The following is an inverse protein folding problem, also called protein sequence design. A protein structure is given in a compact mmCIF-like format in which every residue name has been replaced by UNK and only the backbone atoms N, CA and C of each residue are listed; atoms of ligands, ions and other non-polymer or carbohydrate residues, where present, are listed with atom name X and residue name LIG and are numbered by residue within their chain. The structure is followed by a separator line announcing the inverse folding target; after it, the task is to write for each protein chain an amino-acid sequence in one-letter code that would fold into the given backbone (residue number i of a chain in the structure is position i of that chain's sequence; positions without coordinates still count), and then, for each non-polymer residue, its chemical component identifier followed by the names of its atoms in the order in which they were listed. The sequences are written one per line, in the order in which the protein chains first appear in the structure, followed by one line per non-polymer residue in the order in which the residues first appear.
data_IF_317524888121
#
_entry.id   IF_317524888121
#
_cell.length_a   1.000
_cell.length_b   1.000
_cell.length_c   1.000
_cell.angle_alpha   90.00
_cell.angle_beta   90.00
_cell.angle_gamma   90.00
#
_symmetry.space_group_name_H-M   'P 1'
#
loop_
_entity.id
_entity.type
_entity.pdbx_description
1 polymer ?
#
# COMPACT_ATOMS: atom_id res chain seq x y z
N UNK A 1 -2.98 -10.51 -32.90
CA UNK A 1 -2.04 -11.46 -31.97
C UNK A 1 -2.02 -11.47 -30.68
N UNK A 2 -2.67 -10.19 -30.02
CA UNK A 2 -2.71 -10.15 -28.49
C UNK A 2 -4.29 -10.47 -27.83
N UNK A 3 -5.18 -10.16 -28.71
CA UNK A 3 -6.60 -11.32 -28.58
C UNK A 3 -6.37 -12.67 -28.19
N UNK A 4 -5.60 -13.25 -29.46
CA UNK A 4 -5.71 -14.82 -29.71
C UNK A 4 -4.99 -15.52 -27.97
N UNK A 5 -4.16 -14.87 -27.59
CA UNK A 5 -3.37 -14.96 -26.81
C UNK A 5 -3.76 -14.83 -25.22
N UNK A 6 -4.96 -14.10 -25.11
CA UNK A 6 -5.76 -14.00 -23.83
C UNK A 6 -7.01 -15.04 -23.82
N UNK A 7 -7.65 -15.46 -25.50
CA UNK A 7 -8.46 -16.50 -26.04
C UNK A 7 -7.79 -17.49 -25.11
N UNK A 8 -6.72 -18.00 -25.42
CA UNK A 8 -5.74 -19.46 -25.32
C UNK A 8 -5.56 -19.42 -23.55
N UNK A 9 -5.60 -18.21 -22.80
CA UNK A 9 -5.36 -18.63 -21.23
C UNK A 9 -6.70 -18.77 -20.17
N UNK A 10 -7.81 -18.63 -21.12
CA UNK A 10 -8.94 -18.28 -20.53
C UNK A 10 -9.58 -20.24 -20.04
N UNK A 11 -9.27 -21.21 -21.32
CA UNK A 11 -9.54 -22.70 -20.09
C UNK A 11 -8.19 -23.18 -19.39
N UNK A 12 -7.33 -22.58 -19.58
CA UNK A 12 -6.29 -22.81 -18.50
C UNK A 12 -6.71 -22.05 -16.97
N UNK A 13 -7.13 -20.94 -16.66
CA UNK A 13 -8.24 -20.36 -15.85
C UNK A 13 -9.32 -21.56 -15.23
N UNK A 14 -9.72 -21.98 -16.35
CA UNK A 14 -10.96 -22.81 -15.43
C UNK A 14 -10.51 -24.08 -14.79
N UNK A 15 -9.33 -24.87 -15.04
CA UNK A 15 -8.78 -25.81 -14.17
C UNK A 15 -7.64 -25.13 -13.02
N UNK A 16 -7.76 -23.66 -13.21
CA UNK A 16 -6.95 -23.17 -12.30
C UNK A 16 -6.97 -23.57 -10.49
N UNK A 17 -6.45 -24.10 -9.97
CA UNK A 17 -6.19 -23.96 -8.32
C UNK A 17 -5.47 -22.82 -7.47
N UNK A 18 -6.48 -21.82 -7.97
CA UNK A 18 -6.06 -20.36 -7.66
C UNK A 18 -6.58 -20.54 -6.19
N UNK A 19 -5.70 -19.40 -5.15
CA UNK A 19 -6.12 -19.61 -3.81
C UNK A 19 -7.82 -18.85 -3.54
N UNK A 20 -8.98 -19.37 -3.14
CA UNK A 20 -10.13 -18.76 -2.62
C UNK A 20 -9.84 -17.21 -2.74
N UNK A 21 -9.07 -16.36 -1.81
CA UNK A 21 -9.17 -15.80 -1.55
C UNK A 21 -8.38 -14.61 -2.50
N UNK A 22 -7.75 -15.17 -3.73
CA UNK A 22 -6.96 -14.45 -4.16
C UNK A 22 -6.97 -13.03 -4.61
N UNK A 23 -8.41 -12.42 -5.23
CA UNK A 23 -9.20 -11.43 -5.86
C UNK A 23 -9.10 -10.43 -4.58
N UNK A 24 -9.26 -11.14 -3.07
CA UNK A 24 -9.36 -10.29 -2.07
C UNK A 24 -7.61 -9.96 -1.62
N UNK A 25 -7.40 -11.02 -1.57
CA UNK A 25 -5.76 -10.43 -0.56
C UNK A 25 -4.94 -9.48 -2.01
N UNK A 26 -5.57 -9.42 -3.36
CA UNK A 26 -4.96 -8.71 -4.66
C UNK A 26 -5.48 -7.38 -4.51
N UNK A 27 -6.70 -7.32 -4.31
CA UNK A 27 -6.94 -5.91 -4.09
C UNK A 27 -6.16 -4.96 -2.97
N UNK A 28 -6.64 -6.48 -1.30
CA UNK A 28 -5.80 -5.12 -0.47
C UNK A 28 -4.17 -4.87 -0.65
N UNK A 29 -3.23 -5.65 -1.80
CA UNK A 29 -2.26 -5.41 -2.37
C UNK A 29 -2.07 -4.66 -2.91
N UNK A 30 -3.25 -4.20 -3.73
CA UNK A 30 -3.17 -3.05 -4.76
C UNK A 30 -3.10 -1.53 -3.90
N UNK A 31 -4.23 -1.82 -2.75
CA UNK A 31 -4.30 -0.21 -1.77
C UNK A 31 -2.39 -0.61 -1.21
N UNK A 32 -1.95 -1.21 -0.96
CA UNK A 32 -0.62 -1.24 0.02
C UNK A 32 0.37 -0.73 -1.33
N UNK A 33 0.70 -1.22 -2.59
CA UNK A 33 0.91 -0.58 -3.82
C UNK A 33 0.60 1.14 -4.03
N UNK A 34 -0.65 1.37 -4.01
CA UNK A 34 -1.43 2.52 -3.84
C UNK A 34 -0.58 3.49 -2.79
N UNK A 35 -0.75 3.29 -1.45
CA UNK A 35 -0.20 4.17 -0.41
C UNK A 35 1.35 4.01 -0.52
N UNK A 36 2.40 3.00 -0.59
CA UNK A 36 3.55 3.25 -1.31
C UNK A 36 3.89 4.44 -2.30
N UNK A 37 2.85 3.91 -3.62
CA UNK A 37 3.12 5.24 -4.64
C UNK A 37 3.17 6.70 -4.37
N UNK A 38 2.05 6.56 -3.45
CA UNK A 38 1.82 7.94 -3.02
C UNK A 38 2.77 8.65 -1.94
N UNK A 39 3.55 7.53 -1.22
CA UNK A 39 4.56 7.65 -0.12
C UNK A 39 5.62 8.56 -1.36
N UNK A 40 5.95 7.43 -2.03
CA UNK A 40 7.03 7.52 -3.51
C UNK A 40 7.25 9.09 -3.94
N UNK A 41 5.78 9.21 -4.15
CA UNK A 41 5.28 10.69 -4.72
C UNK A 41 5.19 11.92 -3.90
N UNK A 42 4.93 11.67 -2.64
CA UNK A 42 5.28 12.89 -1.26
C UNK A 42 6.33 13.04 -1.49
N UNK A 43 7.43 11.89 -1.66
CA UNK A 43 8.74 12.42 -1.57
C UNK A 43 9.67 12.71 -2.38
N UNK A 44 9.36 12.68 -3.55
CA UNK A 44 10.05 12.87 -4.78
C UNK A 44 9.33 14.15 -5.43
N UNK A 45 8.53 13.76 -5.86
CA UNK A 45 7.52 14.89 -6.72
C UNK A 45 6.74 16.30 -6.14
N UNK A 46 7.09 16.43 -4.40
CA UNK A 46 6.24 17.49 -3.60
C UNK A 46 6.07 18.83 -4.56
N UNK A 47 6.79 19.23 -4.86
CA UNK A 47 6.97 20.88 -5.80
C UNK A 47 6.09 20.14 -7.09
N UNK A 48 5.55 19.44 -7.16
CA UNK A 48 4.63 19.49 -8.42
C UNK A 48 3.08 19.54 -7.82
N UNK A 49 2.18 18.14 -8.39
CA UNK A 49 0.67 18.27 -8.01
C UNK A 49 0.39 18.53 -6.19
N UNK A 50 1.17 17.59 -5.25
CA UNK A 50 1.18 17.93 -3.82
C UNK A 50 1.77 19.33 -3.38
N UNK A 51 2.17 20.17 -4.45
CA UNK A 51 1.96 21.70 -3.92
C UNK A 51 0.92 22.21 -3.75
N UNK A 52 -0.24 22.15 -4.54
CA UNK A 52 -1.46 22.57 -4.18
C UNK A 52 -2.30 22.00 -3.25
N UNK A 53 -1.97 20.91 -2.70
CA UNK A 53 -2.82 19.95 -1.52
C UNK A 53 -2.03 20.11 -0.65
N UNK A 54 -1.10 21.17 -0.16
CA UNK A 54 -0.74 21.15 0.99
C UNK A 54 -0.79 21.03 2.19
N UNK A 55 -1.01 19.50 2.70
CA UNK A 55 -1.43 19.59 3.99
C UNK A 55 -0.27 20.68 4.91
N UNK A 56 -0.71 21.51 5.15
CA UNK A 56 0.19 21.92 6.36
C UNK A 56 1.42 21.30 7.17
N UNK A 57 2.38 21.98 6.25
CA UNK A 57 4.16 21.23 6.45
C UNK A 57 4.39 20.80 8.11
N UNK A 58 3.77 21.79 8.67
CA UNK A 58 3.73 22.06 10.28
C UNK A 58 3.42 21.42 11.16
N UNK A 59 1.86 21.07 10.65
CA UNK A 59 0.80 20.01 11.21
C UNK A 59 0.92 18.78 11.04
N UNK A 60 2.02 18.19 10.10
CA UNK A 60 1.77 16.20 9.83
C UNK A 60 3.66 16.51 10.06
N UNK A 61 4.11 16.86 10.70
CA UNK A 61 5.88 16.89 10.92
C UNK A 61 6.31 16.15 11.65
N UNK A 62 5.75 16.39 12.95
CA UNK A 62 6.05 16.38 14.31
C UNK A 62 4.96 16.08 15.35
N UNK A 63 5.65 14.73 15.97
CA UNK A 63 4.91 14.01 16.94
C UNK A 63 5.14 14.63 18.18
N UNK A 64 5.91 15.64 18.70
CA UNK A 64 6.05 16.90 19.62
C UNK A 64 5.17 18.16 19.14
N UNK A 65 4.71 19.01 20.32
CA UNK A 65 4.57 20.35 20.31
C UNK A 65 5.58 20.77 19.48
N UNK A 66 5.23 21.65 18.66
CA UNK A 66 5.99 23.57 18.04
C UNK A 66 5.70 24.06 18.35
N UNK A 67 6.38 25.31 19.68
CA UNK A 67 6.09 26.77 19.93
C UNK A 67 5.94 27.45 18.47
N UNK A 68 5.22 28.75 19.49
CA UNK A 68 5.14 29.85 18.42
C UNK A 68 6.40 30.25 17.79
N UNK A 69 7.86 29.89 17.83
CA UNK A 69 8.77 29.75 17.25
C UNK A 69 9.92 29.30 16.53
N UNK A 70 8.81 28.21 16.04
CA UNK A 70 8.90 27.01 15.13
C UNK A 70 10.02 25.86 15.92
N UNK A 71 10.19 26.28 17.06
CA UNK A 71 11.21 25.19 18.09
C UNK A 71 10.44 23.87 18.81
N UNK A 72 10.34 22.62 18.22
CA UNK A 72 10.02 21.57 18.81
C UNK A 72 10.49 21.06 20.12
N UNK A 73 9.46 21.28 20.96
CA UNK A 73 9.38 20.92 22.78
C UNK A 73 9.25 19.30 22.56
N UNK A 74 10.48 18.50 22.60
CA UNK A 74 10.98 17.34 22.46
C UNK A 74 10.29 16.78 23.83
N UNK A 75 9.70 16.06 24.33
CA UNK A 75 8.93 15.18 25.29
C UNK A 75 7.20 15.88 25.71
N UNK A 76 6.99 17.05 25.20
CA UNK A 76 5.39 16.72 24.92
C UNK A 76 4.72 16.77 23.69
N UNK A 77 4.00 15.43 23.99
CA UNK A 77 3.38 14.29 23.04
C UNK A 77 1.83 16.10 22.33
N UNK A 78 2.02 15.60 20.89
CA UNK A 78 1.12 16.44 20.25
C UNK A 78 0.09 16.63 20.90
N UNK A 79 -0.56 15.45 20.92
CA UNK A 79 -1.69 14.86 20.98
C UNK A 79 -1.35 13.52 21.83
N UNK A 80 -2.49 12.66 22.72
CA UNK A 80 -2.53 11.74 23.20
C UNK A 80 -1.47 10.44 22.48
N UNK A 81 -0.51 10.06 22.87
CA UNK A 81 0.36 9.01 22.44
C UNK A 81 0.86 9.05 21.16
N UNK A 82 0.80 10.52 20.84
CA UNK A 82 1.33 10.41 19.52
C UNK A 82 3.22 10.30 18.99
N UNK A 83 3.71 10.17 20.17
CA UNK A 83 5.31 9.70 20.32
C UNK A 83 5.28 8.19 20.43
N UNK A 84 4.25 7.92 20.23
CA UNK A 84 4.60 6.09 20.68
C UNK A 84 3.16 5.20 19.46
N UNK A 85 2.75 5.20 19.83
CA UNK A 85 1.03 4.52 19.33
C UNK A 85 0.56 4.90 17.96
N UNK A 86 0.71 6.26 18.20
CA UNK A 86 -0.44 6.82 16.82
C UNK A 86 0.66 8.09 16.28
N UNK A 87 1.95 7.53 16.27
CA UNK A 87 3.01 8.21 15.23
C UNK A 87 2.93 7.97 14.09
N UNK A 88 1.77 7.32 13.47
CA UNK A 88 1.38 7.20 12.20
C UNK A 88 0.67 8.10 11.61
N UNK A 89 -0.08 8.94 12.26
CA UNK A 89 -0.75 10.31 12.79
C UNK A 89 -0.48 10.99 12.85
N UNK A 90 0.95 11.36 12.88
CA UNK A 90 1.89 12.57 13.19
C UNK A 90 2.14 13.09 11.68
N UNK A 91 2.38 12.72 10.74
CA UNK A 91 2.94 13.41 9.11
C UNK A 91 2.45 12.34 8.20
N UNK A 92 2.36 12.42 7.00
CA UNK A 92 1.74 11.99 5.91
C UNK A 92 2.95 10.72 5.50
N UNK A 93 3.87 10.24 5.55
CA UNK A 93 5.25 9.73 5.30
C UNK A 93 4.74 8.20 6.38
N UNK A 94 4.75 8.68 7.64
CA UNK A 94 4.65 7.59 8.66
C UNK A 94 3.01 6.79 8.19
N UNK A 95 1.59 7.60 8.07
CA UNK A 95 0.80 7.03 7.68
C UNK A 95 0.78 6.60 6.65
N UNK A 96 1.31 6.70 5.51
CA UNK A 96 1.54 5.98 4.29
C UNK A 96 2.33 4.75 4.16
N UNK A 97 3.24 4.87 4.72
CA UNK A 97 3.73 3.12 5.01
C UNK A 97 3.00 2.86 6.31
N UNK A 98 2.13 2.64 7.47
CA UNK A 98 1.85 2.53 8.09
C UNK A 98 0.60 1.76 7.47
N UNK A 99 -0.22 2.60 6.76
CA UNK A 99 -0.97 1.32 5.75
C UNK A 99 -0.53 0.46 4.78
N UNK A 100 0.61 0.96 4.20
CA UNK A 100 1.42 -0.30 3.50
C UNK A 100 1.88 -1.13 4.04
N UNK A 101 2.44 -0.81 5.42
CA UNK A 101 2.61 -2.56 6.26
C UNK A 101 1.07 -3.13 6.76
N UNK A 102 0.13 -2.42 7.35
CA UNK A 102 -0.83 -3.18 7.89
C UNK A 102 -1.67 -3.75 5.92
N UNK A 103 -1.57 -3.15 5.07
CA UNK A 103 -1.83 -3.42 3.51
C UNK A 103 -1.34 -4.92 3.45
N UNK A 104 -0.20 -5.14 3.48
CA UNK A 104 0.62 -6.35 3.08
C UNK A 104 0.22 -7.24 4.10
N UNK A 105 0.24 -6.90 5.23
CA UNK A 105 0.11 -8.17 6.65
C UNK A 105 -1.55 -8.77 6.26
N UNK A 106 -2.44 -7.65 6.58
CA UNK A 106 -4.01 -8.07 5.91
C UNK A 106 -3.79 -8.72 4.69
N UNK A 107 -3.52 -8.47 3.37
CA UNK A 107 -3.28 -9.57 2.53
C UNK A 107 -2.76 -11.11 2.60
N UNK A 108 -1.43 -11.39 3.35
CA UNK A 108 -1.26 -12.29 3.69
C UNK A 108 -1.98 -13.21 4.28
N UNK A 109 -3.00 -12.06 5.34
CA UNK A 109 -3.76 -13.23 6.52
C UNK A 109 -4.87 -13.34 5.30
N UNK A 110 -5.19 -12.99 4.70
CA UNK A 110 -7.06 -13.07 3.51
C UNK A 110 -6.39 -14.29 2.87
N UNK A 111 -5.33 -13.59 2.32
CA UNK A 111 -4.60 -15.18 1.48
C UNK A 111 -4.33 -16.67 2.34
N UNK A 112 -3.83 -16.68 3.60
CA UNK A 112 -3.86 -18.00 4.32
C UNK A 112 -4.82 -18.24 4.79
N UNK A 113 -6.49 -17.62 4.98
CA UNK A 113 -7.38 -18.13 5.27
C UNK A 113 -7.81 -18.51 4.37
N UNK A 114 -7.72 -18.62 2.83
CA UNK A 114 -8.29 -18.86 1.38
C UNK A 114 -7.49 -19.75 1.17
N UNK A 115 -6.41 -20.41 1.72
CA UNK A 115 -5.39 -21.42 1.41
C UNK A 115 -5.93 -22.79 1.52
N UNK A 116 -6.79 -22.81 2.92
CA UNK A 116 -7.39 -24.28 3.03
C UNK A 116 -6.51 -25.13 3.57
N UNK A 117 -6.72 -26.42 3.62
CA UNK A 117 -5.64 -27.23 4.04
C UNK A 117 -5.38 -28.31 3.04
N UNK A 118 -5.80 -28.01 1.57
CA UNK A 118 -5.37 -28.62 0.79
C UNK A 118 -4.29 -27.99 -0.40
N UNK A 119 -3.36 -29.20 0.01
CA UNK A 119 -1.91 -28.51 -0.90
C UNK A 119 -2.40 -28.37 -2.60
N UNK A 120 -1.58 -27.29 -2.87
CA UNK A 120 -1.52 -27.23 -4.40
C UNK A 120 -0.35 -27.45 -5.22
N UNK A 121 -0.04 -27.89 -6.54
CA UNK A 121 1.19 -27.98 -6.86
C UNK A 121 1.83 -26.25 -7.08
N UNK A 122 3.29 -26.32 -7.24
CA UNK A 122 4.16 -25.37 -6.41
C UNK A 122 3.72 -24.57 -7.41
N UNK A 123 3.60 -24.66 -8.58
CA UNK A 123 3.62 -23.55 -9.67
C UNK A 123 2.25 -22.50 -9.84
N UNK A 124 0.90 -23.49 -9.11
CA UNK A 124 -0.16 -22.55 -8.39
C UNK A 124 0.03 -21.24 -7.68
N UNK A 125 1.17 -21.41 -6.63
CA UNK A 125 1.41 -20.84 -5.32
C UNK A 125 2.30 -19.55 -6.43
N UNK A 126 3.20 -19.84 -7.36
CA UNK A 126 3.63 -18.83 -8.47
C UNK A 126 2.95 -17.77 -9.11
N UNK A 127 1.54 -18.31 -9.85
CA UNK A 127 0.81 -17.42 -9.83
C UNK A 127 -0.11 -16.66 -9.28
N UNK A 128 -0.57 -17.48 -7.97
CA UNK A 128 -0.81 -16.10 -6.82
C UNK A 128 -0.05 -15.24 -6.74
N UNK A 129 1.20 -15.04 -6.65
CA UNK A 129 2.11 -14.84 -6.10
C UNK A 129 2.48 -13.36 -7.22
N UNK A 130 2.02 -13.92 -8.63
CA UNK A 130 1.94 -13.10 -9.49
C UNK A 130 1.01 -11.95 -9.64
N UNK A 131 -0.17 -12.51 -9.44
CA UNK A 131 -1.67 -12.33 -9.45
C UNK A 131 -1.20 -10.92 -8.29
N UNK A 132 -0.42 -11.00 -6.78
CA UNK A 132 -0.42 -10.49 -6.28
C UNK A 132 0.53 -9.21 -6.15
N UNK A 133 1.60 -10.10 -6.77
CA UNK A 133 2.90 -8.99 -6.88
C UNK A 133 2.11 -7.68 -8.08
N UNK A 134 1.29 -7.83 -9.35
CA UNK A 134 0.92 -7.32 -10.46
C UNK A 134 -0.23 -6.36 -9.87
N UNK A 135 -1.75 -6.65 -8.79
CA UNK A 135 -2.01 -5.78 -8.25
C UNK A 135 -1.39 -4.73 -7.26
N UNK A 136 -0.27 -5.04 -6.64
CA UNK A 136 0.42 -4.24 -6.19
C UNK A 136 1.41 -3.08 -6.88
N UNK A 137 2.08 -3.49 -8.19
CA UNK A 137 2.37 -2.70 -9.09
C UNK A 137 1.50 -2.02 -9.78
N UNK A 138 0.71 -2.36 -10.27
CA UNK A 138 -0.73 -1.52 -10.71
C UNK A 138 -1.06 0.07 -9.75
N UNK A 139 -1.32 -0.32 -8.64
CA UNK A 139 -1.67 0.47 -7.06
C UNK A 139 -0.66 1.55 -7.50
N UNK A 140 0.90 1.08 -7.17
CA UNK A 140 2.03 1.25 -7.19
C UNK A 140 2.43 2.54 -8.43
N UNK A 141 1.70 2.21 -9.62
CA UNK A 141 2.19 2.69 -10.46
C UNK A 141 0.93 4.11 -11.04
N UNK A 142 -0.10 3.72 -10.63
CA UNK A 142 -1.35 4.29 -10.46
C UNK A 142 -1.25 5.91 -9.72
N UNK A 143 -1.01 5.43 -8.67
CA UNK A 143 -0.44 6.74 -7.97
C UNK A 143 0.86 7.42 -7.78
N UNK A 144 1.72 6.84 -8.26
CA UNK A 144 3.15 7.37 -8.37
C UNK A 144 2.92 8.03 -9.66
N UNK A 145 2.74 7.15 -10.94
CA UNK A 145 2.71 8.48 -12.39
C UNK A 145 1.75 8.92 -12.94
N UNK A 146 0.41 8.25 -12.19
CA UNK A 146 -0.68 8.79 -12.46
C UNK A 146 -1.30 10.05 -12.15
N UNK A 147 -1.19 9.63 -10.98
CA UNK A 147 -2.54 10.68 -9.87
C UNK A 147 -1.20 12.02 -9.49
N UNK A 148 0.19 11.43 -8.99
CA UNK A 148 0.79 12.23 -8.65
C UNK A 148 2.18 12.36 -8.81
N UNK A 149 2.11 12.56 -10.57
CA UNK A 149 3.25 13.16 -10.80
C UNK A 149 3.43 14.34 -11.07
#
# INVERSE_FOLDING_TARGET
MRIIILLCLLPLISKAQLNRNIWKASAIQSLAGFADGTNQAYLFHYHGQFGSIRPNEEAWKNKWVVDPSGQVRVGTERFWLSSRSLVFLTDFHHFTRWVTHRSNEGSALVYAIGHGVKRKKWYWYLADFSIMFSARSIGFYGSYNIIFK
#
